data_IF_829562936174
#
_entry.id   IF_829562936174
#
_cell.length_a   1.000
_cell.length_b   1.000
_cell.length_c   1.000
_cell.angle_alpha   90.00
_cell.angle_beta   90.00
_cell.angle_gamma   90.00
#
_symmetry.space_group_name_H-M   'P 1'
#
loop_
_entity.id
_entity.type
_entity.pdbx_description
1 polymer ?
#
# COMPACT_ATOMS: atom_id res chain seq x y z
N UNK A 1 50.19 0.46 4.03
CA UNK A 1 49.07 0.63 2.85
C UNK A 1 49.31 -0.30 2.08
N UNK A 2 48.49 -1.71 2.08
CA UNK A 2 48.11 -3.12 1.51
C UNK A 2 46.49 -2.99 1.28
N UNK A 3 45.55 -2.82 1.87
CA UNK A 3 44.35 -3.09 1.58
C UNK A 3 43.62 -2.06 0.89
N UNK A 4 44.04 -1.07 0.40
CA UNK A 4 43.69 0.32 -0.46
C UNK A 4 43.73 -0.59 -2.19
N UNK A 5 44.88 -0.98 -2.19
CA UNK A 5 45.17 -1.70 -3.48
C UNK A 5 43.96 -2.90 -3.79
N UNK A 6 43.74 -3.62 -2.82
CA UNK A 6 43.38 -5.25 -3.32
C UNK A 6 41.49 -4.68 -3.34
N UNK A 7 41.01 -3.26 -2.69
CA UNK A 7 39.46 -2.87 -2.88
C UNK A 7 39.38 -2.39 -4.87
N UNK A 8 40.64 -1.85 -5.34
CA UNK A 8 40.97 -1.71 -6.62
C UNK A 8 40.72 -3.02 -7.70
N UNK A 9 41.06 -3.97 -7.22
CA UNK A 9 41.74 -5.24 -7.92
C UNK A 9 40.01 -6.03 -7.65
N UNK A 10 39.71 -6.09 -6.94
CA UNK A 10 38.25 -6.72 -6.69
C UNK A 10 36.81 -6.20 -6.66
N UNK A 11 37.24 -4.83 -7.46
CA UNK A 11 35.46 -4.13 -7.85
C UNK A 11 34.52 -5.04 -8.80
N UNK A 12 33.48 -5.50 -8.41
CA UNK A 12 32.59 -6.36 -9.09
C UNK A 12 32.75 -5.44 -10.43
N UNK A 13 33.10 -6.09 -11.53
CA UNK A 13 33.17 -6.46 -12.88
C UNK A 13 31.67 -5.82 -13.42
N UNK A 14 31.53 -4.65 -13.28
CA UNK A 14 30.48 -3.62 -14.06
C UNK A 14 30.18 -4.43 -15.54
N UNK A 15 29.58 -5.21 -15.52
CA UNK A 15 28.67 -6.21 -16.74
C UNK A 15 28.56 -5.03 -17.54
N UNK A 16 29.46 -4.84 -19.07
CA UNK A 16 29.11 -4.15 -20.14
C UNK A 16 27.54 -3.72 -20.55
N UNK A 17 26.87 -2.87 -21.30
CA UNK A 17 25.91 -2.91 -21.42
C UNK A 17 25.48 -4.29 -22.85
N UNK A 18 26.93 -4.43 -23.49
CA UNK A 18 26.87 -6.05 -24.21
C UNK A 18 26.55 -7.10 -23.88
N UNK A 19 27.44 -7.30 -22.37
CA UNK A 19 27.55 -8.41 -21.57
C UNK A 19 26.25 -8.95 -21.10
N UNK A 20 25.55 -7.80 -20.66
CA UNK A 20 24.14 -7.37 -20.26
C UNK A 20 22.94 -8.13 -21.22
N UNK A 21 22.96 -7.78 -22.39
CA UNK A 21 22.30 -7.83 -23.82
C UNK A 21 22.10 -9.14 -23.73
N UNK A 22 23.60 -10.35 -23.98
CA UNK A 22 23.46 -11.28 -24.22
C UNK A 22 23.14 -12.31 -23.26
N UNK A 23 22.61 -11.71 -21.92
CA UNK A 23 21.90 -12.53 -20.72
C UNK A 23 20.47 -12.50 -21.18
N UNK A 24 20.09 -11.21 -21.73
CA UNK A 24 18.56 -11.29 -21.80
C UNK A 24 18.32 -11.88 -22.82
N UNK A 25 19.38 -11.91 -23.86
CA UNK A 25 18.98 -12.45 -25.32
C UNK A 25 18.98 -14.15 -25.52
N UNK A 26 19.86 -14.79 -24.61
CA UNK A 26 19.85 -16.25 -24.47
C UNK A 26 18.53 -16.71 -23.51
N UNK A 27 17.89 -15.94 -22.59
CA UNK A 27 16.76 -16.17 -21.71
C UNK A 27 15.62 -15.78 -22.65
N UNK A 28 15.36 -14.65 -23.98
CA UNK A 28 14.66 -14.43 -24.82
C UNK A 28 13.38 -15.86 -25.32
N UNK A 29 14.26 -16.54 -25.78
CA UNK A 29 14.10 -17.85 -25.82
C UNK A 29 13.29 -18.66 -25.30
N UNK A 30 13.64 -18.67 -24.12
CA UNK A 30 13.04 -19.36 -22.79
C UNK A 30 11.99 -18.59 -22.02
N UNK A 31 11.36 -17.88 -22.41
CA UNK A 31 10.00 -17.47 -22.39
C UNK A 31 9.26 -17.31 -23.37
N UNK A 32 8.67 -18.01 -23.17
CA UNK A 32 6.95 -17.63 -24.56
C UNK A 32 5.88 -17.22 -23.78
N UNK A 33 5.76 -16.31 -23.88
CA UNK A 33 4.64 -15.78 -23.37
C UNK A 33 3.23 -16.44 -24.40
N UNK A 34 3.10 -17.57 -23.76
CA UNK A 34 1.47 -18.08 -23.79
C UNK A 34 0.57 -17.49 -23.43
N UNK A 35 -0.34 -16.92 -24.51
CA UNK A 35 -1.86 -16.40 -23.75
C UNK A 35 -2.26 -17.88 -23.82
N UNK A 36 -2.67 -18.10 -22.71
CA UNK A 36 -3.98 -19.67 -22.02
C UNK A 36 -5.00 -18.95 -23.15
N UNK A 37 -5.85 -20.49 -23.73
CA UNK A 37 -7.47 -20.36 -23.94
C UNK A 37 -8.21 -19.71 -22.87
N UNK A 38 -9.51 -19.12 -23.43
CA UNK A 38 -10.08 -18.21 -22.43
C UNK A 38 -10.97 -19.07 -21.48
N UNK A 39 -10.87 -20.64 -21.54
CA UNK A 39 -10.56 -21.59 -20.41
C UNK A 39 -9.58 -20.89 -19.11
N UNK A 40 -8.68 -20.16 -19.77
CA UNK A 40 -7.91 -20.03 -18.36
C UNK A 40 -8.61 -18.97 -17.76
N UNK A 41 -8.91 -17.84 -18.59
CA UNK A 41 -9.71 -17.40 -18.08
C UNK A 41 -10.85 -16.87 -17.16
N UNK A 42 -11.30 -18.29 -16.84
CA UNK A 42 -12.56 -18.97 -15.97
C UNK A 42 -11.58 -19.84 -15.27
N UNK A 43 -10.57 -20.26 -15.45
CA UNK A 43 -10.40 -21.16 -14.36
C UNK A 43 -9.07 -20.76 -13.36
N UNK A 44 -8.97 -19.18 -13.31
CA UNK A 44 -7.83 -18.58 -12.74
C UNK A 44 -8.50 -18.21 -11.05
N UNK A 45 -8.60 -17.25 -10.83
CA UNK A 45 -9.24 -16.60 -9.49
C UNK A 45 -10.36 -17.05 -9.17
N UNK A 46 -11.42 -17.03 -10.42
CA UNK A 46 -12.86 -17.64 -9.96
C UNK A 46 -13.11 -18.57 -9.44
N UNK A 47 -12.31 -19.62 -9.31
CA UNK A 47 -12.67 -20.95 -8.49
C UNK A 47 -12.87 -20.38 -6.89
N UNK A 48 -11.51 -19.36 -6.61
CA UNK A 48 -11.17 -18.90 -5.24
C UNK A 48 -12.33 -17.60 -4.73
N UNK A 49 -12.78 -16.33 -5.73
CA UNK A 49 -13.22 -15.65 -5.34
C UNK A 49 -14.28 -15.38 -5.78
N UNK A 50 -15.46 -16.61 -6.91
CA UNK A 50 -16.48 -16.68 -8.00
C UNK A 50 -16.41 -15.49 -8.58
N UNK A 51 -17.73 -15.43 -9.86
CA UNK A 51 -17.83 -14.95 -10.90
C UNK A 51 -17.58 -13.47 -10.59
N UNK A 52 -17.60 -12.49 -11.36
CA UNK A 52 -17.35 -10.82 -11.12
C UNK A 52 -19.24 -10.35 -11.22
N UNK A 53 -19.55 -9.53 -10.14
CA UNK A 53 -20.51 -8.99 -9.86
C UNK A 53 -20.87 -7.84 -11.19
N UNK A 54 -21.86 -8.38 -12.03
CA UNK A 54 -22.21 -7.13 -13.13
C UNK A 54 -22.59 -6.01 -12.43
N UNK A 55 -23.37 -5.91 -11.90
CA UNK A 55 -23.20 -4.33 -10.81
C UNK A 55 -22.11 -4.20 -9.77
N UNK A 56 -20.82 -3.59 -10.64
CA UNK A 56 -20.15 -3.09 -9.82
C UNK A 56 -20.16 -2.21 -8.46
N UNK A 57 -20.57 -1.31 -8.26
CA UNK A 57 -21.22 -0.39 -7.40
C UNK A 57 -21.86 -1.72 -5.93
N UNK A 58 -22.82 -2.47 -6.28
CA UNK A 58 -23.59 -3.48 -5.35
C UNK A 58 -22.26 -4.24 -4.88
N UNK A 59 -21.60 -4.62 -5.55
CA UNK A 59 -20.51 -5.78 -5.73
C UNK A 59 -19.26 -5.21 -4.72
N UNK A 60 -18.77 -3.48 -4.92
CA UNK A 60 -17.88 -2.99 -3.77
C UNK A 60 -18.23 -2.91 -2.34
N UNK A 61 -19.76 -2.63 -2.48
CA UNK A 61 -20.57 -2.73 -1.06
C UNK A 61 -20.78 -3.75 -0.70
N UNK A 62 -20.99 -4.95 -0.84
CA UNK A 62 -21.17 -5.99 -0.53
C UNK A 62 -20.07 -6.66 -0.06
N UNK A 63 -19.06 -6.47 -0.96
CA UNK A 63 -17.08 -6.92 -0.56
C UNK A 63 -16.98 -6.02 1.04
N UNK A 64 -17.26 -4.61 0.82
CA UNK A 64 -16.61 -4.01 2.34
C UNK A 64 -17.58 -3.92 3.49
N UNK A 65 -19.02 -4.51 3.11
CA UNK A 65 -20.20 -4.04 4.41
C UNK A 65 -20.24 -5.53 4.71
N UNK A 66 -20.61 -6.74 3.71
CA UNK A 66 -21.19 -7.57 3.62
C UNK A 66 -20.64 -9.30 4.05
N UNK A 67 -18.99 -8.75 3.93
CA UNK A 67 -18.42 -10.15 3.61
C UNK A 67 -17.70 -10.49 5.19
N UNK A 68 -17.36 -11.46 5.86
CA UNK A 68 -17.50 -11.93 6.79
C UNK A 68 -15.74 -11.68 7.87
N UNK A 69 -15.15 -10.94 6.62
CA UNK A 69 -14.14 -9.66 7.77
C UNK A 69 -14.20 -8.31 7.27
N UNK A 70 -15.04 -7.64 6.48
CA UNK A 70 -15.54 -6.88 6.34
C UNK A 70 -15.67 -5.72 7.30
N UNK A 71 -15.83 -6.43 8.59
CA UNK A 71 -15.81 -5.47 10.12
C UNK A 71 -14.73 -5.86 10.91
N UNK A 72 -13.31 -7.31 10.07
CA UNK A 72 -12.27 -7.26 10.99
C UNK A 72 -11.29 -6.15 11.51
N UNK A 73 -11.28 -5.88 12.16
CA UNK A 73 -10.08 -4.72 12.55
C UNK A 73 -8.95 -4.93 12.58
N UNK A 74 -8.31 -3.86 11.25
CA UNK A 74 -6.87 -3.70 11.24
C UNK A 74 -5.91 -2.25 11.78
N UNK A 75 -4.97 -2.44 12.01
CA UNK A 75 -4.23 -1.19 12.33
C UNK A 75 -3.21 -0.90 11.16
N UNK A 76 -3.68 0.28 10.46
CA UNK A 76 -2.80 0.86 8.97
C UNK A 76 -0.84 1.10 10.00
N UNK A 77 0.12 0.01 9.45
CA UNK A 77 1.29 0.71 9.68
C UNK A 77 2.01 1.87 9.95
N UNK A 78 1.54 2.59 8.81
CA UNK A 78 2.11 3.82 8.30
C UNK A 78 1.46 5.07 9.35
N UNK A 79 0.22 5.16 9.63
CA UNK A 79 -0.55 6.15 10.08
C UNK A 79 -1.14 5.53 11.64
N UNK A 80 -1.22 4.59 11.63
CA UNK A 80 -1.86 3.85 13.12
C UNK A 80 -3.19 4.32 13.05
N UNK A 81 -3.71 4.28 11.86
CA UNK A 81 -5.34 3.98 12.12
C UNK A 81 -5.50 2.75 12.19
N UNK A 82 -6.70 2.71 13.37
CA UNK A 82 -7.61 1.51 13.63
C UNK A 82 -8.93 1.43 12.99
N UNK A 83 -9.17 0.58 12.06
CA UNK A 83 -10.65 0.72 11.21
C UNK A 83 -10.69 -0.61 10.79
N UNK A 84 -11.95 -0.67 10.09
CA UNK A 84 -12.06 -2.49 9.21
C UNK A 84 -12.37 -1.50 7.95
N UNK A 85 -12.79 -3.05 6.94
CA UNK A 85 -13.23 -1.91 5.59
C UNK A 85 -14.33 -2.00 5.50
N UNK A 86 -15.77 -1.59 6.13
CA UNK A 86 -16.99 -1.45 6.32
C UNK A 86 -16.30 0.07 6.80
N UNK A 87 -16.24 0.56 7.83
CA UNK A 87 -15.53 2.15 8.00
C UNK A 87 -15.03 2.57 6.72
N UNK A 88 -13.94 2.05 6.76
CA UNK A 88 -13.16 2.73 4.98
C UNK A 88 -14.13 2.94 4.05
N UNK A 89 -14.84 2.30 3.76
CA UNK A 89 -16.01 2.29 2.64
C UNK A 89 -17.01 3.54 3.31
N UNK A 90 -17.92 3.60 4.21
CA UNK A 90 -18.61 4.59 4.89
C UNK A 90 -17.58 6.14 4.30
N UNK A 91 -16.73 6.18 5.14
CA UNK A 91 -15.95 7.59 5.55
C UNK A 91 -16.03 7.92 3.62
N UNK A 92 -15.67 6.86 2.77
CA UNK A 92 -15.75 7.80 1.26
C UNK A 92 -16.89 7.79 0.61
N UNK A 93 -18.08 7.25 0.60
CA UNK A 93 -18.77 6.77 0.30
C UNK A 93 -20.01 7.47 0.43
N UNK A 94 -20.32 7.72 2.01
CA UNK A 94 -21.47 8.47 2.40
C UNK A 94 -20.82 9.04 4.22
N UNK A 95 -19.90 9.81 4.15
CA UNK A 95 -19.48 10.24 5.37
C UNK A 95 -20.39 11.01 6.33
N UNK A 96 -21.24 11.24 5.60
CA UNK A 96 -22.74 12.06 6.85
C UNK A 96 -23.25 11.25 7.40
N UNK A 97 -23.90 9.93 6.68
CA UNK A 97 -24.66 9.15 6.75
C UNK A 97 -24.07 7.75 7.72
N UNK A 98 -22.94 7.90 7.10
CA UNK A 98 -21.84 7.01 8.16
C UNK A 98 -21.86 6.35 9.22
N UNK A 99 -21.39 7.46 10.00
CA UNK A 99 -21.60 7.39 11.32
C UNK A 99 -22.74 7.09 11.91
N UNK A 100 -23.87 7.14 11.56
CA UNK A 100 -25.22 6.52 12.05
C UNK A 100 -25.23 4.97 11.54
N UNK A 101 -24.87 4.68 10.27
CA UNK A 101 -25.14 3.42 10.01
C UNK A 101 -24.39 2.61 10.90
N UNK A 102 -23.23 2.71 11.19
CA UNK A 102 -21.65 1.58 11.38
C UNK A 102 -21.83 2.46 13.12
N UNK A 103 -22.94 3.09 13.49
CA UNK A 103 -23.37 3.44 15.14
C UNK A 103 -21.61 3.23 15.97
N UNK A 104 -21.10 4.28 15.46
CA UNK A 104 -19.89 5.24 16.12
C UNK A 104 -19.85 6.88 15.84
N UNK A 105 -19.12 7.33 16.96
CA UNK A 105 -19.53 8.57 17.28
C UNK A 105 -18.32 9.17 16.66
N UNK A 106 -17.33 8.82 15.69
CA UNK A 106 -16.65 9.64 14.90
C UNK A 106 -16.09 9.06 13.95
N UNK A 107 -15.44 9.00 13.36
CA UNK A 107 -14.38 8.30 11.75
C UNK A 107 -13.11 8.41 13.03
N UNK A 108 -12.69 7.18 12.38
CA UNK A 108 -11.12 7.03 12.86
C UNK A 108 -10.04 8.11 12.97
N UNK A 109 -9.26 8.26 13.70
CA UNK A 109 -8.04 9.33 13.25
C UNK A 109 -6.67 8.15 13.29
N UNK A 110 -5.76 9.37 12.55
CA UNK A 110 -3.98 8.82 12.31
C UNK A 110 -3.47 9.40 13.74
N UNK A 111 -3.12 8.78 14.75
CA UNK A 111 -2.93 8.80 15.79
C UNK A 111 -0.86 9.26 15.30
N UNK A 112 -0.56 8.73 14.42
CA UNK A 112 1.10 9.35 14.53
C UNK A 112 1.19 9.88 13.02
N UNK A 113 -0.20 10.88 12.78
CA UNK A 113 -0.30 12.25 12.02
C UNK A 113 -0.42 13.20 13.06
N UNK A 114 -1.08 12.56 13.56
CA UNK A 114 -1.55 13.76 15.36
C UNK A 114 -0.30 14.10 16.06
N UNK A 115 0.78 13.00 16.16
CA UNK A 115 1.54 13.21 16.84
C UNK A 115 2.88 14.22 16.13
N UNK A 116 2.86 14.03 15.07
CA UNK A 116 3.82 15.14 14.32
C UNK A 116 3.12 16.50 14.64
N UNK A 117 1.80 16.58 14.18
CA UNK A 117 1.23 18.15 14.45
C UNK A 117 1.56 18.53 15.65
N UNK A 118 1.69 17.70 16.97
CA UNK A 118 1.92 18.82 18.54
C UNK A 118 3.38 18.75 18.22
N UNK A 119 4.24 17.96 17.60
CA UNK A 119 5.79 17.68 17.54
C UNK A 119 6.08 19.18 17.22
N UNK A 120 5.36 19.53 15.89
CA UNK A 120 5.79 20.86 15.26
C UNK A 120 4.73 22.02 15.94
N UNK A 121 3.69 22.01 16.51
CA UNK A 121 3.68 23.25 17.29
C UNK A 121 4.56 23.66 18.49
N UNK A 122 5.27 22.39 19.35
CA UNK A 122 5.93 22.60 20.24
C UNK A 122 7.26 23.19 19.93
N UNK A 123 7.82 23.11 18.74
CA UNK A 123 9.01 23.56 18.40
C UNK A 123 8.78 25.61 18.28
N UNK A 124 7.39 25.67 17.30
CA UNK A 124 6.96 27.06 17.36
C UNK A 124 7.26 27.54 18.40
N UNK A 125 7.03 27.15 19.69
CA UNK A 125 7.02 27.47 21.19
C UNK A 125 8.84 27.61 21.77
N UNK A 126 9.58 27.22 21.50
CA UNK A 126 10.97 27.48 21.65
C UNK A 126 11.88 28.47 21.59
N UNK A 127 11.28 29.70 20.31
CA UNK A 127 12.30 30.06 19.77
C UNK A 127 11.68 31.64 19.75
N UNK A 128 11.58 32.61 21.15
CA UNK A 128 11.91 34.01 21.04
C UNK A 128 13.06 34.19 21.88
N UNK A 129 13.83 34.63 21.77
CA UNK A 129 15.02 35.27 23.08
C UNK A 129 14.43 36.40 23.09
N UNK A 130 13.88 36.98 24.59
CA UNK A 130 13.42 38.04 24.81
C UNK A 130 14.63 39.15 24.68
N UNK A 131 14.53 40.11 23.38
CA UNK A 131 15.64 41.24 23.26
C UNK A 131 15.30 41.93 24.70
N UNK A 132 16.14 42.64 25.21
CA UNK A 132 17.10 43.65 26.44
C UNK A 132 15.93 44.79 25.65
N UNK A 133 15.07 45.68 27.02
CA UNK A 133 14.89 46.90 26.75
C UNK A 133 16.16 47.79 26.37
#
# INVERSE_FOLDING_TARGET
DSGLQEMLDNGPEVASSEQLHEKFLGEFNAFSLSLHGISAFYSGLERLIGHPQPDVFEGMLDEHTKKADAKAFFTSSNYGTHTCSAIEWYFVVDPESGLEILEIDSWPDDPKIAQLRESSSNDCKVARPRMPL
#
